data_IF_957635774957
#
_entry.id   IF_957635774957
#
_cell.length_a   1.000
_cell.length_b   1.000
_cell.length_c   1.000
_cell.angle_alpha   90.00
_cell.angle_beta   90.00
_cell.angle_gamma   90.00
#
_symmetry.space_group_name_H-M   'P 1'
#
loop_
_entity.id
_entity.type
_entity.pdbx_description
1 polymer ?
#
# COMPACT_ATOMS: atom_id res chain seq x y z
N UNK A 1 -24.12 -5.12 -5.23
CA UNK A 1 -23.20 -4.40 -6.58
C UNK A 1 -22.27 -4.81 -7.34
N UNK A 2 -21.89 -4.27 -8.26
CA UNK A 2 -21.54 -4.76 -9.44
C UNK A 2 -19.67 -4.53 -9.87
N UNK A 3 -19.02 -5.62 -10.39
CA UNK A 3 -18.25 -5.26 -10.28
C UNK A 3 -17.15 -4.37 -11.12
N UNK A 4 -16.62 -3.20 -10.71
CA UNK A 4 -15.74 -2.11 -11.50
C UNK A 4 -15.09 -2.57 -12.59
N UNK A 5 -14.43 -3.57 -12.31
CA UNK A 5 -13.22 -4.00 -13.49
C UNK A 5 -14.41 -5.17 -14.39
N UNK A 6 -15.22 -5.86 -14.03
CA UNK A 6 -15.54 -7.15 -15.45
C UNK A 6 -16.77 -7.24 -15.37
N UNK A 7 -18.01 -6.24 -14.34
CA UNK A 7 -19.65 -5.70 -14.40
C UNK A 7 -20.38 -6.90 -13.91
N UNK A 8 -19.75 -8.13 -13.38
CA UNK A 8 -20.00 -9.63 -12.51
C UNK A 8 -20.72 -9.11 -11.19
N UNK A 9 -22.49 -9.54 -11.30
CA UNK A 9 -23.02 -8.82 -9.49
C UNK A 9 -21.96 -9.71 -8.75
N UNK A 10 -21.58 -9.18 -8.10
CA UNK A 10 -21.24 -9.11 -6.62
C UNK A 10 -22.06 -9.89 -5.56
N UNK A 11 -22.20 -10.94 -4.66
CA UNK A 11 -23.12 -11.50 -4.16
C UNK A 11 -22.38 -10.39 -2.63
N UNK A 12 -23.64 -10.03 -1.36
CA UNK A 12 -23.54 -9.68 -0.45
C UNK A 12 -22.11 -9.79 0.27
N UNK A 13 -21.09 -8.61 1.12
CA UNK A 13 -19.90 -8.95 1.99
C UNK A 13 -19.11 -9.53 0.86
N UNK A 14 -18.60 -9.85 -0.35
CA UNK A 14 -17.65 -10.70 -1.24
C UNK A 14 -16.43 -9.60 -1.15
N UNK A 15 -15.34 -10.56 -0.97
CA UNK A 15 -14.22 -9.51 -0.71
C UNK A 15 -12.88 -9.32 -1.98
N UNK A 16 -13.86 -10.09 -2.81
CA UNK A 16 -13.26 -10.19 -4.52
C UNK A 16 -14.11 -10.89 -5.23
N UNK A 17 -14.05 -10.27 -6.39
CA UNK A 17 -14.70 -10.43 -7.58
C UNK A 17 -14.51 -12.27 -8.11
N UNK A 18 -15.59 -13.32 -7.48
CA UNK A 18 -15.52 -14.40 -8.08
C UNK A 18 -14.85 -14.75 -9.80
N UNK A 19 -15.28 -13.75 -10.58
CA UNK A 19 -15.16 -14.21 -11.94
C UNK A 19 -13.85 -13.62 -12.79
N UNK A 20 -13.30 -12.29 -11.63
CA UNK A 20 -11.67 -12.33 -12.20
C UNK A 20 -11.25 -11.62 -11.25
N UNK A 21 -11.24 -12.24 -9.84
CA UNK A 21 -10.25 -11.90 -8.70
C UNK A 21 -10.12 -10.51 -8.41
N UNK A 22 -10.57 -9.27 -9.07
CA UNK A 22 -10.68 -7.88 -8.39
C UNK A 22 -11.32 -7.85 -7.16
N UNK A 23 -10.50 -6.89 -6.58
CA UNK A 23 -11.21 -6.93 -4.90
C UNK A 23 -12.78 -5.86 -5.23
N UNK A 24 -13.03 -6.19 -4.32
CA UNK A 24 -14.90 -5.30 -4.51
C UNK A 24 -14.87 -4.44 -4.01
N UNK A 25 -14.12 -3.66 -3.48
CA UNK A 25 -13.67 -2.56 -3.02
C UNK A 25 -12.42 -2.07 -3.34
N UNK A 26 -12.27 -1.00 -4.06
CA UNK A 26 -10.70 -0.16 -4.07
C UNK A 26 -10.37 0.07 -2.82
N UNK A 27 -9.49 -0.78 -2.39
CA UNK A 27 -8.48 -0.84 -1.25
C UNK A 27 -7.54 0.68 -1.68
N UNK A 28 -7.91 2.21 -1.12
CA UNK A 28 -7.12 3.01 -1.28
C UNK A 28 -5.74 3.01 -0.83
N UNK A 29 -5.34 1.57 -0.38
CA UNK A 29 -3.80 1.57 0.58
C UNK A 29 -2.68 2.04 -0.69
N UNK A 30 -2.81 3.32 -0.67
CA UNK A 30 -1.58 3.97 -1.72
C UNK A 30 -0.46 3.15 -1.20
N UNK A 31 -0.21 2.10 -1.88
CA UNK A 31 1.42 1.75 -1.90
C UNK A 31 2.59 2.76 -2.75
N UNK A 32 3.24 2.98 -1.88
CA UNK A 32 4.60 3.98 -2.86
C UNK A 32 4.98 3.12 -3.61
N UNK A 33 5.02 3.36 -4.91
CA UNK A 33 5.50 2.64 -6.15
C UNK A 33 6.98 2.81 -6.56
N UNK A 34 7.37 3.43 -5.80
CA UNK A 34 8.80 4.42 -6.11
C UNK A 34 9.88 4.95 -4.83
N UNK A 35 11.25 4.10 -4.43
CA UNK A 35 11.61 4.58 -3.74
C UNK A 35 12.63 4.62 -4.16
N UNK A 36 13.45 5.56 -4.19
CA UNK A 36 15.12 6.49 -4.56
C UNK A 36 15.90 6.35 -3.78
N UNK A 37 16.95 5.26 -3.91
CA UNK A 37 18.15 5.57 -3.36
C UNK A 37 19.16 6.26 -3.64
N UNK A 38 19.20 7.26 -2.94
CA UNK A 38 20.39 8.52 -3.02
C UNK A 38 21.57 8.47 -2.32
N UNK A 39 22.99 8.07 -3.34
CA UNK A 39 23.84 8.16 -2.29
C UNK A 39 24.43 6.77 -2.20
N UNK A 40 25.92 6.35 -2.98
CA UNK A 40 26.44 5.37 -3.14
C UNK A 40 27.10 5.09 -1.58
N UNK A 41 27.57 5.64 -0.82
CA UNK A 41 28.73 5.36 0.31
C UNK A 41 27.54 5.70 1.46
N UNK A 42 26.47 6.76 1.64
CA UNK A 42 25.88 6.95 3.25
C UNK A 42 24.21 6.35 2.70
N UNK A 43 23.68 5.41 2.97
CA UNK A 43 22.32 5.18 2.20
C UNK A 43 21.25 5.52 3.65
N UNK A 44 20.99 6.85 3.25
CA UNK A 44 19.93 6.97 4.38
C UNK A 44 18.76 7.15 3.68
N UNK A 45 17.83 6.52 4.26
CA UNK A 45 16.51 6.34 4.30
C UNK A 45 15.76 7.34 5.00
N UNK A 46 15.05 8.44 3.81
CA UNK A 46 14.51 9.70 3.86
C UNK A 46 12.87 8.76 3.67
N UNK A 47 12.39 9.27 5.20
CA UNK A 47 10.25 9.18 5.12
C UNK A 47 9.98 10.60 5.36
N UNK A 48 9.38 10.82 4.59
CA UNK A 48 8.12 12.29 4.84
C UNK A 48 7.57 11.86 5.29
N UNK A 49 6.98 12.42 6.90
CA UNK A 49 6.20 13.02 7.22
C UNK A 49 5.47 14.04 7.15
N UNK A 50 3.83 13.34 7.25
CA UNK A 50 2.34 14.72 7.32
C UNK A 50 2.88 15.33 9.03
N UNK A 51 1.80 16.26 8.80
CA UNK A 51 1.40 17.12 9.94
C UNK A 51 0.86 16.00 11.15
N UNK A 52 1.79 16.03 12.56
CA UNK A 52 1.13 14.87 13.80
C UNK A 52 2.06 13.64 13.64
N UNK A 53 2.56 13.56 12.59
CA UNK A 53 3.72 12.12 12.46
C UNK A 53 4.55 12.07 12.97
N UNK A 54 4.79 11.28 14.18
CA UNK A 54 6.25 10.54 14.47
C UNK A 54 7.06 9.23 14.19
N UNK A 55 7.86 9.49 14.36
CA UNK A 55 8.34 8.04 13.75
C UNK A 55 9.32 7.98 15.27
N UNK A 56 8.88 6.60 15.84
CA UNK A 56 9.95 5.44 16.63
C UNK A 56 11.12 4.91 15.72
N UNK A 57 12.42 4.92 16.65
CA UNK A 57 13.10 3.56 15.81
C UNK A 57 14.18 3.28 17.49
N UNK A 58 14.26 2.18 17.41
CA UNK A 58 14.61 1.17 18.34
C UNK A 58 16.26 1.68 18.57
N UNK A 59 17.34 1.51 19.23
CA UNK A 59 18.64 1.43 18.19
C UNK A 59 19.18 0.00 18.06
N UNK A 60 19.01 -0.74 17.53
CA UNK A 60 20.02 -1.86 17.27
C UNK A 60 19.44 -3.06 16.14
N UNK A 61 18.39 -2.66 15.41
CA UNK A 61 18.11 -3.63 14.03
C UNK A 61 18.95 -3.50 13.52
N UNK A 62 20.74 -3.17 13.10
CA UNK A 62 21.75 -3.28 12.39
C UNK A 62 22.91 -3.55 12.51
N UNK A 63 22.89 -4.66 13.32
CA UNK A 63 24.07 -5.84 13.78
C UNK A 63 24.26 -6.63 12.12
#
# INVERSE_FOLDING_TARGET
MSCAKCGQVLAEGARFCPACGAPAAATTGARPKEFHVVGDVMQAVVIPLADGQEVQAEPGALL
#
